data_IF_506936015236
#
_entry.id   IF_506936015236
#
_cell.length_a   1.000
_cell.length_b   1.000
_cell.length_c   1.000
_cell.angle_alpha   90.00
_cell.angle_beta   90.00
_cell.angle_gamma   90.00
#
_symmetry.space_group_name_H-M   'P 1'
#
loop_
_entity.id
_entity.type
_entity.pdbx_description
1 polymer ?
#
# COMPACT_ATOMS: atom_id res chain seq x y z
N UNK A 1 18.59 -36.21 -2.91
CA UNK A 1 17.45 -35.10 -2.31
C UNK A 1 18.65 -34.11 -1.94
N UNK A 2 18.79 -33.06 -3.14
CA UNK A 2 19.58 -31.76 -2.97
C UNK A 2 19.10 -30.76 -1.77
N UNK A 3 19.44 -30.40 -1.18
CA UNK A 3 19.75 -29.98 0.43
C UNK A 3 19.17 -29.01 0.09
N UNK A 4 18.66 -28.19 0.77
CA UNK A 4 17.75 -26.38 1.11
C UNK A 4 18.44 -25.60 0.40
N UNK A 5 18.17 -24.98 -0.79
CA UNK A 5 19.34 -23.94 -1.38
C UNK A 5 18.73 -22.99 -0.53
N UNK A 6 19.47 -22.03 -0.51
CA UNK A 6 19.22 -20.85 0.05
C UNK A 6 19.12 -19.90 -1.06
N UNK A 7 17.70 -19.39 -1.05
CA UNK A 7 16.78 -18.41 -2.16
C UNK A 7 17.80 -17.02 -1.49
N UNK A 8 18.39 -16.37 -2.77
CA UNK A 8 19.07 -15.22 -2.39
C UNK A 8 17.96 -14.00 -3.29
N UNK A 9 18.19 -13.14 -2.97
CA UNK A 9 18.05 -11.55 -3.90
C UNK A 9 17.97 -11.38 -5.42
N UNK A 10 19.03 -11.99 -5.94
CA UNK A 10 19.68 -12.49 -7.06
C UNK A 10 19.28 -13.70 -7.46
N UNK A 11 18.41 -13.95 -7.07
CA UNK A 11 17.64 -15.59 -7.50
C UNK A 11 16.66 -15.02 -8.60
N UNK A 12 16.23 -15.57 -9.91
CA UNK A 12 15.64 -14.80 -10.81
C UNK A 12 13.93 -14.76 -9.94
N UNK A 13 13.62 -15.56 -9.39
CA UNK A 13 12.01 -16.00 -9.18
C UNK A 13 12.28 -14.58 -8.11
N UNK A 14 13.24 -14.50 -7.17
CA UNK A 14 12.83 -13.55 -5.99
C UNK A 14 13.09 -12.20 -6.83
N UNK A 15 13.77 -11.97 -7.87
CA UNK A 15 13.73 -10.58 -8.39
C UNK A 15 12.10 -10.41 -9.02
N UNK A 16 11.93 -11.21 -10.25
CA UNK A 16 10.49 -10.92 -10.37
C UNK A 16 9.17 -10.85 -9.70
N UNK A 17 9.43 -11.43 -8.33
CA UNK A 17 8.43 -11.61 -6.87
C UNK A 17 8.84 -9.92 -6.51
N UNK A 18 9.65 -9.39 -6.62
CA UNK A 18 9.69 -8.05 -6.12
C UNK A 18 9.73 -6.84 -6.64
N UNK A 19 9.58 -7.49 -8.44
CA UNK A 19 9.08 -6.61 -9.55
C UNK A 19 7.82 -6.41 -8.91
N UNK A 20 7.15 -7.77 -8.69
CA UNK A 20 5.81 -7.75 -9.16
C UNK A 20 4.83 -7.05 -7.58
N UNK A 21 5.76 -7.19 -5.99
CA UNK A 21 5.21 -6.40 -4.98
C UNK A 21 5.37 -4.89 -5.03
N UNK A 22 6.30 -4.12 -5.77
CA UNK A 22 6.26 -2.90 -6.09
C UNK A 22 5.54 -2.46 -7.13
N UNK A 23 4.52 -3.04 -7.83
CA UNK A 23 3.70 -2.66 -8.33
C UNK A 23 2.23 -2.52 -7.68
N UNK A 24 2.56 -3.91 -7.12
CA UNK A 24 1.55 -3.53 -5.68
C UNK A 24 1.50 -2.57 -4.93
N UNK A 25 2.01 -2.16 -4.51
CA UNK A 25 2.85 -1.13 -3.41
C UNK A 25 2.43 0.43 -3.91
N UNK A 26 3.10 0.57 -5.23
CA UNK A 26 2.19 1.97 -6.06
C UNK A 26 0.98 1.64 -6.09
N UNK A 27 0.70 0.57 -6.21
CA UNK A 27 -1.32 0.92 -6.15
C UNK A 27 -1.65 1.12 -5.42
N UNK A 28 -1.59 0.69 -4.06
CA UNK A 28 -1.79 0.60 -2.52
C UNK A 28 -1.23 2.21 -2.38
N UNK A 29 -0.80 2.30 -2.03
CA UNK A 29 0.01 3.92 -1.88
C UNK A 29 -1.56 5.18 -2.70
N UNK A 30 -1.32 4.41 -3.95
CA UNK A 30 -2.12 5.06 -4.64
C UNK A 30 -3.74 5.54 -4.13
N UNK A 31 -4.23 4.03 -3.58
CA UNK A 31 -5.26 4.19 -2.97
C UNK A 31 -5.56 4.94 -1.50
N UNK A 32 -4.10 4.73 -0.53
CA UNK A 32 -4.27 5.43 0.52
C UNK A 32 -4.15 7.00 0.47
N UNK A 33 -3.62 6.94 -0.56
CA UNK A 33 -3.58 8.58 -0.90
C UNK A 33 -4.66 9.89 -1.11
N UNK A 34 -5.77 9.08 -1.48
CA UNK A 34 -7.29 9.21 -2.00
C UNK A 34 -8.19 8.59 -1.21
N UNK A 35 -7.85 7.78 -0.33
CA UNK A 35 -9.37 7.16 0.76
C UNK A 35 -9.33 8.16 1.59
N UNK A 36 -10.45 8.43 1.91
CA UNK A 36 -11.03 9.07 2.91
C UNK A 36 -11.61 8.29 3.82
N UNK A 37 -10.80 7.94 5.28
CA UNK A 37 -11.54 7.18 6.22
C UNK A 37 -13.28 7.03 6.71
N UNK A 38 -13.85 6.13 7.03
CA UNK A 38 -15.04 5.86 7.05
C UNK A 38 -15.24 5.03 8.46
N UNK A 39 -16.48 6.05 8.88
CA UNK A 39 -16.56 5.21 10.15
C UNK A 39 -18.61 5.17 10.43
N UNK A 40 -18.60 3.78 10.11
CA UNK A 40 -20.20 3.70 10.54
C UNK A 40 -20.74 4.36 8.90
N UNK A 41 -20.35 4.62 8.23
CA UNK A 41 -20.71 5.10 6.56
C UNK A 41 -20.40 6.38 6.51
N UNK A 42 -19.96 7.35 7.73
CA UNK A 42 -20.17 8.61 7.72
C UNK A 42 -18.30 8.82 7.18
N UNK A 43 -17.49 9.76 6.48
CA UNK A 43 -16.33 10.47 6.24
C UNK A 43 -15.98 10.90 7.07
N UNK A 44 -15.25 10.71 7.73
CA UNK A 44 -14.09 11.20 8.40
C UNK A 44 -13.24 12.91 7.46
N UNK A 45 -13.58 13.96 8.45
CA UNK A 45 -12.88 15.28 7.61
C UNK A 45 -11.84 15.29 8.44
N UNK A 46 -10.87 15.63 7.83
CA UNK A 46 -9.81 16.56 8.69
C UNK A 46 -9.92 17.61 9.51
N UNK A 47 -9.60 18.23 9.90
CA UNK A 47 -9.53 19.59 10.95
C UNK A 47 -9.21 20.79 10.38
N UNK A 48 -8.44 20.53 8.52
CA UNK A 48 -8.92 22.06 7.87
C UNK A 48 -10.21 21.92 7.31
N UNK A 49 -10.64 20.69 6.74
CA UNK A 49 -11.76 20.26 6.40
C UNK A 49 -13.22 20.83 7.67
N UNK A 50 -12.81 20.31 8.71
CA UNK A 50 -13.74 20.86 9.69
C UNK A 50 -13.85 22.16 9.79
N UNK A 51 -12.80 23.53 10.18
CA UNK A 51 -12.50 24.48 10.02
C UNK A 51 -13.05 25.17 8.82
N UNK A 52 -13.07 24.71 7.59
CA UNK A 52 -13.63 25.59 6.53
C UNK A 52 -14.95 25.26 6.43
N UNK A 53 -15.57 24.41 6.82
CA UNK A 53 -17.32 24.06 7.24
C UNK A 53 -17.76 24.99 8.17
N UNK A 54 -17.03 25.53 9.51
CA UNK A 54 -17.34 26.14 9.99
C UNK A 54 -17.51 27.88 10.54
N UNK A 55 -16.82 28.51 8.86
CA UNK A 55 -16.76 30.01 8.84
C UNK A 55 -18.16 29.87 8.17
#
# INVERSE_FOLDING_TARGET
MSENEIITQEDPQMQLFSQLMEGILKKLERYCATARPMLGGEVYLTGEEVCSQLR
#
